data_IF_424152142891
#
_entry.id   IF_424152142891
#
_cell.length_a   1.000
_cell.length_b   1.000
_cell.length_c   1.000
_cell.angle_alpha   90.00
_cell.angle_beta   90.00
_cell.angle_gamma   90.00
#
_symmetry.space_group_name_H-M   'P 1'
#
loop_
_entity.id
_entity.type
_entity.pdbx_description
1 polymer ?
#
# COMPACT_ATOMS: atom_id res chain seq x y z
N UNK A 1 16.14 -27.08 -7.04
CA UNK A 1 16.42 -25.59 -7.36
C UNK A 1 15.65 -25.05 -8.67
N UNK A 2 14.38 -24.16 -8.62
CA UNK A 2 14.01 -23.69 -9.47
C UNK A 2 14.39 -22.22 -9.20
N UNK A 3 14.37 -22.13 -11.23
CA UNK A 3 14.66 -21.13 -11.75
C UNK A 3 13.65 -19.45 -11.77
N UNK A 4 12.08 -20.76 -11.53
CA UNK A 4 11.39 -19.52 -11.53
C UNK A 4 10.89 -18.97 -9.96
N UNK A 5 10.34 -17.23 -10.37
CA UNK A 5 9.88 -16.61 -9.05
C UNK A 5 8.54 -16.64 -8.92
N UNK A 6 7.59 -16.67 -8.16
CA UNK A 6 6.54 -16.31 -8.01
C UNK A 6 6.26 -14.81 -7.57
N UNK A 7 5.80 -14.19 -8.47
CA UNK A 7 5.55 -12.98 -8.46
C UNK A 7 3.95 -12.64 -8.21
N UNK A 8 3.64 -11.32 -7.75
CA UNK A 8 2.43 -11.19 -7.44
C UNK A 8 1.96 -9.61 -7.72
N UNK A 9 0.79 -9.02 -7.98
CA UNK A 9 0.62 -7.80 -8.36
C UNK A 9 -0.76 -7.42 -7.53
N UNK A 10 -0.84 -6.23 -6.53
CA UNK A 10 -2.28 -6.11 -6.45
C UNK A 10 -2.34 -4.67 -6.65
N UNK A 11 -3.78 -4.67 -7.40
CA UNK A 11 -4.30 -3.48 -7.54
C UNK A 11 -5.47 -3.36 -6.96
N UNK A 12 -5.78 -2.11 -6.36
CA UNK A 12 -7.44 -2.29 -5.12
C UNK A 12 -7.59 -0.51 -6.00
N UNK A 13 -8.94 -0.54 -5.75
CA UNK A 13 -9.66 0.68 -5.88
C UNK A 13 -9.60 1.59 -4.33
N UNK A 14 -9.48 2.96 -4.50
CA UNK A 14 -9.92 3.33 -3.69
C UNK A 14 -10.87 3.69 -2.47
N UNK A 15 -10.94 3.03 -0.81
CA UNK A 15 -12.06 2.68 -0.39
C UNK A 15 -12.75 3.73 0.38
N UNK A 16 -12.18 5.20 0.44
CA UNK A 16 -12.39 6.16 0.23
C UNK A 16 -12.31 7.57 -0.58
N UNK A 17 -13.17 7.99 -1.23
CA UNK A 17 -13.25 8.82 -2.27
C UNK A 17 -13.56 10.13 -2.47
N UNK A 18 -14.03 10.49 -0.63
CA UNK A 18 -14.20 11.71 -0.33
C UNK A 18 -13.05 12.83 0.47
N UNK A 19 -12.81 13.59 -0.52
CA UNK A 19 -11.14 14.37 0.01
C UNK A 19 -11.85 15.34 0.81
N UNK A 20 -12.84 15.52 1.44
CA UNK A 20 -12.94 16.11 2.03
C UNK A 20 -12.40 15.09 3.88
N UNK A 21 -12.54 14.40 3.67
CA UNK A 21 -11.73 13.29 4.90
C UNK A 21 -10.43 14.13 5.40
N UNK A 22 -10.11 13.68 6.48
CA UNK A 22 -8.70 13.66 7.14
C UNK A 22 -7.52 13.14 6.36
N UNK A 23 -6.32 13.43 5.89
CA UNK A 23 -5.87 12.67 5.05
C UNK A 23 -5.08 11.53 6.23
N UNK A 24 -4.68 11.92 7.19
CA UNK A 24 -4.58 10.05 8.16
C UNK A 24 -5.09 9.38 7.41
N UNK A 25 -6.73 9.84 7.64
CA UNK A 25 -7.90 8.47 7.69
C UNK A 25 -7.73 8.15 6.49
N UNK A 26 -8.02 9.09 5.32
CA UNK A 26 -7.98 8.17 4.01
C UNK A 26 -6.84 7.50 3.33
N UNK A 27 -5.36 7.98 3.92
CA UNK A 27 -3.98 6.83 4.10
C UNK A 27 -3.97 5.63 4.72
N UNK A 28 -4.85 6.00 5.66
CA UNK A 28 -5.03 4.41 6.62
C UNK A 28 -5.96 3.39 6.07
N UNK A 29 -7.09 4.22 5.60
CA UNK A 29 -7.87 3.31 5.03
C UNK A 29 -7.38 2.58 3.23
N UNK A 30 -6.52 3.62 3.19
CA UNK A 30 -5.91 2.77 1.49
C UNK A 30 -5.16 1.49 2.08
N UNK A 31 -4.18 1.68 3.58
CA UNK A 31 -3.31 0.85 3.49
C UNK A 31 -4.12 -0.24 3.96
N UNK A 32 -5.00 0.08 5.16
CA UNK A 32 -5.89 -1.45 5.28
C UNK A 32 -7.03 -1.85 3.90
N UNK A 33 -6.76 -1.60 3.49
CA UNK A 33 -7.60 -2.06 1.98
C UNK A 33 -6.18 -3.44 1.28
N UNK A 34 -5.58 -2.92 1.57
CA UNK A 34 -4.29 -3.51 0.82
C UNK A 34 -3.71 -5.17 1.77
N UNK A 35 -4.16 -4.96 2.65
CA UNK A 35 -3.78 -5.85 3.88
C UNK A 35 -4.33 -7.42 3.74
N UNK A 36 -5.51 -7.74 3.19
CA UNK A 36 -6.35 -8.93 3.00
C UNK A 36 -5.38 -9.29 1.91
N UNK A 37 -4.72 -8.85 0.19
CA UNK A 37 -4.02 -9.01 -0.55
C UNK A 37 -3.08 -9.63 -0.18
N UNK A 38 -2.13 -8.69 0.08
CA UNK A 38 -0.81 -9.08 0.89
C UNK A 38 -0.66 -10.46 1.66
N UNK A 39 -1.55 -10.57 2.58
CA UNK A 39 -1.73 -11.90 3.39
C UNK A 39 -1.70 -12.92 2.40
N UNK A 40 -3.02 -13.03 1.09
CA UNK A 40 -3.44 -13.84 0.59
C UNK A 40 -1.94 -14.25 -0.49
N UNK A 41 -1.32 -13.43 -0.11
CA UNK A 41 -0.45 -13.08 -1.59
C UNK A 41 0.71 -14.10 -1.01
N UNK A 42 1.38 -13.52 0.32
CA UNK A 42 1.85 -14.57 1.48
C UNK A 42 1.44 -16.00 1.52
N UNK A 43 0.32 -16.44 1.56
CA UNK A 43 -0.48 -17.45 1.74
C UNK A 43 -0.22 -18.51 0.48
N UNK A 44 0.00 -17.81 -0.74
CA UNK A 44 0.09 -18.26 -1.90
C UNK A 44 1.60 -18.33 -2.13
N UNK A 45 2.61 -17.97 -1.67
CA UNK A 45 3.97 -18.13 -1.62
C UNK A 45 4.55 -17.32 -2.41
N UNK A 46 4.00 -16.67 -2.69
CA UNK A 46 4.16 -14.96 -3.40
C UNK A 46 6.05 -14.41 -2.82
N UNK A 47 6.69 -14.58 -4.02
CA UNK A 47 8.07 -14.18 -3.47
C UNK A 47 8.19 -12.61 -3.97
N UNK A 48 7.96 -11.97 -4.68
CA UNK A 48 7.71 -10.51 -4.79
C UNK A 48 6.38 -10.06 -5.00
N UNK A 49 6.47 -9.21 -4.27
CA UNK A 49 4.83 -8.61 -4.48
C UNK A 49 5.27 -6.76 -5.02
N UNK A 50 4.23 -6.64 -5.69
CA UNK A 50 4.01 -4.97 -6.11
C UNK A 50 2.65 -4.64 -6.26
N UNK A 51 2.52 -3.36 -5.62
CA UNK A 51 1.68 -2.49 -5.13
C UNK A 51 1.17 -1.34 -6.37
N UNK A 52 0.22 -1.21 -6.10
CA UNK A 52 0.20 -0.17 -7.78
C UNK A 52 0.62 1.33 -7.09
N UNK A 53 1.12 1.88 -7.64
CA UNK A 53 1.58 3.07 -7.58
C UNK A 53 0.47 4.35 -6.84
N UNK A 54 1.33 4.94 -5.62
CA UNK A 54 0.41 5.63 -5.00
C UNK A 54 -0.63 4.63 -4.28
N UNK A 55 -0.14 3.34 -3.44
CA UNK A 55 -1.02 2.48 -3.14
C UNK A 55 -1.89 3.20 -1.80
N UNK A 56 -1.67 3.50 -1.06
CA UNK A 56 -1.52 4.22 0.42
C UNK A 56 -2.25 5.80 0.75
N UNK A 57 -2.84 6.30 -0.51
CA UNK A 57 -3.54 7.47 -0.53
C UNK A 57 -4.00 7.73 -1.99
N UNK A 58 -5.41 8.79 -2.42
CA UNK A 58 -5.56 9.13 -3.42
C UNK A 58 -4.73 9.48 -4.49
N UNK A 59 -5.19 9.49 -5.70
CA UNK A 59 -4.47 10.20 -6.79
C UNK A 59 -4.98 11.56 -6.42
N UNK A 60 -4.07 12.78 -5.88
CA UNK A 60 -3.84 13.76 -5.49
C UNK A 60 -4.09 14.66 -6.30
N UNK A 61 -3.20 14.74 -7.40
CA UNK A 61 -2.43 15.49 -8.74
C UNK A 61 -3.38 16.22 -9.52
N UNK A 62 -5.02 16.08 -9.32
CA UNK A 62 -5.85 16.88 -10.73
C UNK A 62 -6.02 18.00 -8.99
N UNK A 63 -6.36 17.75 -8.03
CA UNK A 63 -6.52 18.81 -6.78
C UNK A 63 -5.37 19.98 -6.58
N UNK A 64 -4.19 19.35 -7.03
CA UNK A 64 -3.20 20.36 -6.49
C UNK A 64 -3.60 21.14 -5.00
N UNK A 65 -3.66 20.54 -3.78
CA UNK A 65 -4.24 21.47 -2.85
C UNK A 65 -2.68 20.64 -2.30
N UNK A 66 -2.57 21.51 -1.33
CA UNK A 66 -1.26 21.37 -0.52
C UNK A 66 -1.61 20.33 0.81
N UNK A 67 -2.52 20.29 1.41
CA UNK A 67 -2.97 19.71 2.07
C UNK A 67 -2.52 17.89 1.96
N UNK A 68 -2.42 17.37 0.56
CA UNK A 68 -1.53 16.59 0.55
C UNK A 68 -0.26 16.09 0.96
N UNK A 69 0.22 16.64 1.21
CA UNK A 69 1.96 17.06 1.61
C UNK A 69 2.21 16.25 3.11
N UNK A 70 0.89 16.22 3.89
CA UNK A 70 0.23 15.60 5.28
C UNK A 70 0.68 14.13 4.68
N UNK A 71 0.03 13.51 3.60
CA UNK A 71 0.43 12.53 3.44
C UNK A 71 2.00 11.71 3.26
N UNK A 72 3.46 13.21 3.19
CA UNK A 72 4.22 12.65 2.83
C UNK A 72 5.20 11.64 4.02
N UNK A 73 5.97 10.61 3.84
CA UNK A 73 6.75 10.45 5.41
C UNK A 73 8.32 10.11 4.68
N UNK A 74 8.64 10.11 6.12
CA UNK A 74 10.37 9.58 5.61
C UNK A 74 10.40 7.99 5.46
N UNK A 75 11.63 7.58 4.80
CA UNK A 75 11.91 6.21 4.04
C UNK A 75 13.22 5.89 4.81
N UNK A 76 12.99 5.29 5.89
CA UNK A 76 12.24 4.13 6.46
C UNK A 76 11.21 5.08 7.04
N UNK A 77 10.17 4.54 7.21
CA UNK A 77 8.77 5.41 8.23
C UNK A 77 7.42 4.80 8.25
N UNK A 78 6.00 5.02 9.08
CA UNK A 78 5.09 4.15 9.15
C UNK A 78 4.93 3.56 8.07
N UNK A 79 4.72 3.68 6.77
CA UNK A 79 4.27 2.66 5.76
C UNK A 79 5.52 1.35 5.31
N UNK A 80 6.84 1.77 5.18
CA UNK A 80 7.74 0.38 5.05
C UNK A 80 8.38 0.01 6.45
N UNK A 81 7.84 0.50 7.26
CA UNK A 81 7.81 -0.06 8.80
C UNK A 81 6.75 -1.30 8.52
N UNK A 82 5.42 -1.12 8.57
CA UNK A 82 3.90 -1.70 8.25
C UNK A 82 4.65 -2.88 7.55
N UNK A 83 5.10 -2.93 5.95
CA UNK A 83 5.08 -3.55 5.16
C UNK A 83 6.27 -4.48 5.52
N UNK A 84 7.45 -4.20 6.07
CA UNK A 84 8.47 -5.13 6.16
C UNK A 84 8.37 -5.67 7.78
N UNK A 85 6.94 -5.75 7.91
CA UNK A 85 6.58 -6.82 9.26
C UNK A 85 5.88 -8.09 8.29
N UNK A 86 5.06 -8.17 7.32
CA UNK A 86 4.57 -9.25 6.37
C UNK A 86 5.35 -9.10 5.49
N UNK A 87 6.51 -8.59 4.87
CA UNK A 87 7.81 -9.08 3.99
C UNK A 87 8.51 -10.15 5.26
N UNK A 88 8.44 -10.13 6.47
CA UNK A 88 8.89 -10.84 7.36
C UNK A 88 8.39 -11.52 7.41
N UNK A 89 7.45 -11.97 7.69
CA UNK A 89 6.13 -13.05 8.16
C UNK A 89 6.38 -13.91 7.13
N UNK A 90 6.18 -13.55 5.76
CA UNK A 90 5.80 -14.43 4.61
C UNK A 90 7.32 -14.78 3.95
N UNK A 91 8.44 -14.10 4.61
CA UNK A 91 9.53 -14.40 4.03
C UNK A 91 9.67 -13.99 2.29
#
# INVERSE_FOLDING_TARGET
>A
MSDMVRCGLIQCANPINDESRPVAEIVEAAFQAHIPFIEQAGEQGVQILCLQEIFNGPYFCPSQDARWYAAAEAVPGPTTDRLAEYAKKYN
#
